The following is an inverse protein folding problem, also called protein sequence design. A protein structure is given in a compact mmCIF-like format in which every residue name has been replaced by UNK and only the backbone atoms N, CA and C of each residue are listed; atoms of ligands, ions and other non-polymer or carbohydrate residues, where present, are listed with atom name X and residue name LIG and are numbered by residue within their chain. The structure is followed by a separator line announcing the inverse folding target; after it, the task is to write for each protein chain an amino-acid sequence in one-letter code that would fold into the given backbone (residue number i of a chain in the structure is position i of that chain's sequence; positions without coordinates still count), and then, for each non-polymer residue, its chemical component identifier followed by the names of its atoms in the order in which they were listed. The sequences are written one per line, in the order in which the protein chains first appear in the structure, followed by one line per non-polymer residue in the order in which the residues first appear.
data_IF_740634044871
#
_entry.id   IF_740634044871
#
_cell.length_a   1.000
_cell.length_b   1.000
_cell.length_c   1.000
_cell.angle_alpha   90.00
_cell.angle_beta   90.00
_cell.angle_gamma   90.00
#
_symmetry.space_group_name_H-M   'P 1'
#
loop_
_entity.id
_entity.type
_entity.pdbx_description
1 polymer ?
#
# COMPACT_ATOMS: atom_id res chain seq x y z
N UNK A 1 -19.36 -36.17 -34.92
CA UNK A 1 -18.60 -35.08 -33.88
C UNK A 1 -19.09 -33.96 -33.51
N UNK A 2 -20.48 -33.59 -32.25
CA UNK A 2 -21.14 -33.33 -32.32
C UNK A 2 -20.23 -31.70 -31.82
N UNK A 3 -20.57 -30.57 -31.97
CA UNK A 3 -20.05 -29.33 -31.33
C UNK A 3 -20.71 -28.52 -30.33
N UNK A 4 -20.22 -28.99 -29.17
CA UNK A 4 -21.29 -28.48 -28.21
C UNK A 4 -21.04 -27.11 -28.42
N UNK A 5 -21.70 -26.41 -28.11
CA UNK A 5 -21.63 -24.80 -27.85
C UNK A 5 -22.32 -24.60 -26.88
N UNK A 6 -21.01 -24.07 -26.34
CA UNK A 6 -20.78 -23.00 -24.68
C UNK A 6 -22.01 -22.23 -24.82
N UNK A 7 -23.24 -21.95 -23.81
CA UNK A 7 -24.03 -21.03 -23.37
C UNK A 7 -23.27 -19.90 -23.54
N UNK A 8 -23.40 -18.35 -23.27
CA UNK A 8 -23.06 -17.23 -23.25
C UNK A 8 -23.32 -17.12 -21.63
N UNK A 9 -22.19 -16.96 -20.71
CA UNK A 9 -22.37 -16.56 -19.30
C UNK A 9 -23.45 -15.32 -19.15
N UNK A 10 -23.92 -15.74 -18.58
CA UNK A 10 -25.11 -14.41 -17.92
C UNK A 10 -24.76 -13.23 -17.45
N UNK A 11 -24.47 -11.83 -17.87
CA UNK A 11 -24.38 -10.38 -17.57
C UNK A 11 -24.25 -10.81 -15.46
N UNK A 12 -23.40 -10.32 -14.95
CA UNK A 12 -23.54 -10.21 -13.81
C UNK A 12 -24.64 -9.05 -13.67
N UNK A 13 -25.62 -9.46 -13.05
CA UNK A 13 -26.82 -8.50 -12.38
C UNK A 13 -25.94 -7.57 -11.04
N UNK A 14 -25.59 -6.57 -11.89
CA UNK A 14 -25.14 -5.93 -10.30
C UNK A 14 -26.30 -5.13 -9.70
N UNK A 15 -26.61 -5.31 -8.23
CA UNK A 15 -27.83 -5.13 -7.67
C UNK A 15 -27.76 -3.74 -7.82
N UNK A 16 -28.85 -3.42 -8.04
CA UNK A 16 -28.83 -1.63 -8.07
C UNK A 16 -28.50 -0.72 -6.38
N UNK A 17 -28.62 -1.69 -5.44
CA UNK A 17 -28.62 -1.48 -3.92
C UNK A 17 -26.92 -0.88 -3.72
N UNK A 18 -25.71 -1.05 -4.62
CA UNK A 18 -24.70 -0.29 -4.69
C UNK A 18 -24.47 0.78 -4.57
N UNK A 19 -25.74 1.41 -4.00
CA UNK A 19 -26.48 3.41 -3.69
C UNK A 19 -25.60 3.61 -2.87
N UNK A 20 -24.41 4.29 -2.69
CA UNK A 20 -24.63 5.37 -1.97
C UNK A 20 -24.70 5.89 -0.44
N UNK A 21 -24.55 4.82 0.25
CA UNK A 21 -24.07 4.71 1.85
C UNK A 21 -22.98 4.04 1.92
N UNK A 22 -21.92 4.66 1.82
CA UNK A 22 -20.45 4.64 2.65
C UNK A 22 -20.89 4.09 4.24
N UNK A 23 -20.49 3.14 4.58
CA UNK A 23 -20.51 2.76 6.35
C UNK A 23 -21.23 2.29 6.24
N UNK A 24 -21.83 2.05 7.97
CA UNK A 24 -22.85 1.57 8.76
C UNK A 24 -23.47 2.66 9.63
N UNK A 25 -24.83 2.12 9.42
CA UNK A 25 -25.83 3.11 10.86
C UNK A 25 -25.31 3.11 12.43
N UNK A 26 -25.84 3.44 13.14
CA UNK A 26 -25.70 3.38 14.27
C UNK A 26 -25.86 1.95 14.65
N UNK A 27 -25.41 1.45 15.70
CA UNK A 27 -25.18 -0.54 16.09
C UNK A 27 -26.66 -0.05 17.12
N UNK A 28 -27.81 -1.14 17.29
CA UNK A 28 -28.20 -1.62 17.78
C UNK A 28 -28.23 -1.76 19.16
N UNK A 29 -28.68 -1.07 20.02
CA UNK A 29 -28.75 -1.70 22.12
C UNK A 29 -29.11 -3.14 22.03
N UNK A 30 -29.18 -3.59 23.23
CA UNK A 30 -27.75 -3.23 23.67
C UNK A 30 -26.43 -3.60 23.46
N UNK A 31 -25.37 -2.27 23.39
CA UNK A 31 -24.33 -2.80 22.96
C UNK A 31 -23.31 -4.08 23.57
N UNK A 32 -22.49 -4.51 22.29
CA UNK A 32 -21.56 -5.33 22.60
C UNK A 32 -21.17 -5.11 23.97
N UNK A 33 -20.36 -5.78 24.72
CA UNK A 33 -19.20 -5.20 26.02
C UNK A 33 -17.94 -5.88 25.49
N UNK A 34 -17.40 -5.06 24.23
CA UNK A 34 -16.08 -4.96 23.42
C UNK A 34 -14.93 -3.78 23.69
N UNK A 35 -14.23 -3.82 24.50
CA UNK A 35 -13.31 -2.97 24.60
C UNK A 35 -11.92 -2.34 23.15
N UNK A 36 -12.85 -3.17 22.15
CA UNK A 36 -12.26 -2.51 21.28
C UNK A 36 -12.51 -1.37 20.23
N UNK A 37 -14.08 -1.46 20.79
CA UNK A 37 -15.59 -1.35 19.90
C UNK A 37 -15.23 0.77 20.83
N UNK A 38 -15.71 1.47 19.82
CA UNK A 38 -15.80 3.05 19.77
C UNK A 38 -17.07 3.24 20.24
N UNK A 39 -17.42 3.48 21.36
CA UNK A 39 -19.36 4.38 21.89
C UNK A 39 -19.28 5.37 20.74
N UNK A 40 -18.92 6.66 20.35
CA UNK A 40 -18.75 7.12 19.73
C UNK A 40 -19.50 6.75 18.03
N UNK A 41 -19.09 5.59 17.52
CA UNK A 41 -18.72 4.82 16.51
C UNK A 41 -20.19 4.25 16.64
N UNK A 42 -20.62 3.99 17.62
CA UNK A 42 -21.68 2.68 18.16
C UNK A 42 -22.57 3.81 18.11
N UNK A 43 -22.87 4.71 18.64
CA UNK A 43 -23.73 5.53 18.95
C UNK A 43 -24.13 6.32 17.58
N UNK A 44 -23.51 6.84 16.59
CA UNK A 44 -23.52 7.82 15.36
C UNK A 44 -23.33 6.73 14.31
N UNK A 45 -23.11 5.45 13.98
CA UNK A 45 -22.05 4.91 13.21
C UNK A 45 -20.96 5.35 12.68
N UNK A 46 -20.54 4.22 11.39
CA UNK A 46 -19.01 4.59 10.91
C UNK A 46 -18.96 4.74 9.84
N UNK A 47 -18.19 5.58 9.15
CA UNK A 47 -18.44 5.93 7.94
C UNK A 47 -16.96 5.92 7.49
N UNK A 48 -16.08 5.19 8.37
CA UNK A 48 -14.83 5.21 7.73
C UNK A 48 -14.42 4.53 6.61
N UNK A 49 -13.32 4.63 5.81
CA UNK A 49 -12.85 3.50 4.93
C UNK A 49 -12.01 2.50 5.24
N UNK A 50 -12.74 1.59 6.18
CA UNK A 50 -12.39 0.04 6.69
C UNK A 50 -13.18 -1.14 6.19
N UNK A 51 -12.90 -1.90 6.40
CA UNK A 51 -13.21 -3.54 6.12
C UNK A 51 -14.62 -3.65 7.26
N UNK A 52 -15.40 -4.65 6.85
CA UNK A 52 -16.61 -4.49 7.84
C UNK A 52 -16.27 -5.30 9.18
N UNK A 53 -15.25 -6.18 9.07
CA UNK A 53 -14.38 -6.61 10.53
C UNK A 53 -14.01 -5.75 11.38
N UNK A 54 -13.82 -4.46 10.68
CA UNK A 54 -13.09 -3.31 11.59
C UNK A 54 -14.06 -2.35 12.14
N UNK A 55 -15.86 -2.49 11.95
CA UNK A 55 -16.89 -1.51 11.71
C UNK A 55 -16.85 -1.10 13.51
N UNK A 56 -16.57 -0.11 13.39
CA UNK A 56 -16.95 0.31 15.33
C UNK A 56 -15.96 0.15 16.28
N UNK A 57 -14.87 -0.83 15.56
CA UNK A 57 -13.60 -0.18 16.27
C UNK A 57 -12.87 0.85 16.58
N UNK A 58 -12.27 0.97 17.72
CA UNK A 58 -11.34 2.02 17.40
C UNK A 58 -10.62 2.10 17.20
N UNK A 59 -9.62 3.18 16.85
CA UNK A 59 -8.33 3.30 15.61
C UNK A 59 -7.08 2.36 16.60
N UNK A 60 -7.33 2.70 17.68
CA UNK A 60 -5.70 2.05 18.54
C UNK A 60 -6.42 0.29 18.29
N UNK A 61 -6.90 -0.20 18.17
CA UNK A 61 -7.10 -1.60 18.22
C UNK A 61 -7.12 -1.73 17.13
N UNK A 62 -7.42 -0.86 15.86
CA UNK A 62 -7.61 -1.46 14.33
C UNK A 62 -6.11 -1.66 14.02
N UNK A 63 -5.05 -0.93 15.16
CA UNK A 63 -3.43 -0.20 14.12
C UNK A 63 -2.97 -1.42 15.00
N UNK A 64 -3.43 -2.07 15.95
CA UNK A 64 -2.94 -3.21 17.27
C UNK A 64 -2.87 -4.68 16.60
N UNK A 65 -4.36 -4.56 16.18
CA UNK A 65 -4.64 -5.71 14.88
C UNK A 65 -3.93 -6.22 13.93
N UNK A 66 -3.64 -4.40 13.25
CA UNK A 66 -2.89 -5.01 11.32
C UNK A 66 -1.19 -4.92 12.06
N UNK A 67 -0.90 -4.60 13.45
CA UNK A 67 0.32 -4.97 13.99
C UNK A 67 1.13 -6.13 13.72
N UNK A 68 0.10 -7.44 14.70
CA UNK A 68 0.12 -8.50 14.72
C UNK A 68 0.59 -9.20 13.16
N UNK A 69 0.40 -9.21 11.96
CA UNK A 69 0.57 -9.49 10.40
C UNK A 69 0.75 -8.68 9.53
N UNK A 70 1.45 -7.70 9.93
CA UNK A 70 2.54 -7.00 8.68
C UNK A 70 3.02 -7.58 8.37
N UNK A 71 3.32 -7.52 7.07
CA UNK A 71 4.52 -7.97 5.83
C UNK A 71 5.72 -7.37 6.47
N UNK A 72 6.82 -8.63 6.05
CA UNK A 72 8.27 -7.51 6.59
C UNK A 72 8.46 -7.02 5.49
N UNK A 73 8.39 -6.27 4.54
CA UNK A 73 8.73 -5.31 3.82
C UNK A 73 8.27 -3.63 4.14
N UNK A 74 9.31 -2.69 3.65
CA UNK A 74 9.09 -1.28 3.82
C UNK A 74 8.59 -0.62 2.79
N UNK A 75 8.38 0.57 2.91
CA UNK A 75 8.20 1.38 1.52
C UNK A 75 8.56 2.93 2.47
N UNK A 76 9.62 3.39 1.26
CA UNK A 76 9.88 4.44 1.42
C UNK A 76 9.51 5.08 0.00
N UNK A 77 9.75 6.61 -0.06
CA UNK A 77 8.77 7.49 -0.87
C UNK A 77 10.05 8.88 -0.59
N UNK A 78 10.81 9.11 -2.24
CA UNK A 78 11.27 10.43 -1.51
C UNK A 78 10.28 11.70 -2.60
N UNK A 79 10.44 12.93 -1.19
CA UNK A 79 9.47 14.19 -0.86
C UNK A 79 10.44 14.77 -1.27
N UNK A 80 10.95 15.82 -2.20
CA UNK A 80 11.87 16.92 -2.49
C UNK A 80 10.61 18.20 -2.98
N UNK A 81 9.71 17.52 -3.71
CA UNK A 81 8.85 18.79 -4.62
C UNK A 81 6.79 18.27 -4.10
N UNK A 82 6.94 18.05 -2.95
CA UNK A 82 5.48 18.12 -2.38
C UNK A 82 4.37 16.46 -3.66
N UNK A 83 5.04 15.69 -3.45
CA UNK A 83 4.46 14.91 -5.00
C UNK A 83 2.92 14.26 -4.55
N UNK A 84 2.08 14.32 -5.15
CA UNK A 84 0.79 14.29 -4.93
C UNK A 84 0.47 12.26 -4.77
N UNK A 85 1.50 11.83 -5.20
CA UNK A 85 1.44 10.90 -5.49
C UNK A 85 1.71 9.90 -4.24
N UNK A 86 2.01 10.66 -3.27
CA UNK A 86 2.43 10.08 -1.89
C UNK A 86 1.43 9.46 -1.45
N UNK A 87 0.01 10.18 -1.13
CA UNK A 87 -0.79 9.55 -0.39
C UNK A 87 -1.52 8.16 -0.96
N UNK A 88 -1.43 8.15 -2.50
CA UNK A 88 -1.63 7.19 -3.12
C UNK A 88 -1.05 5.82 -2.74
N UNK A 89 0.57 6.08 -2.61
CA UNK A 89 1.60 5.11 -2.15
C UNK A 89 1.07 4.45 -0.84
N UNK A 90 1.17 5.74 -0.08
CA UNK A 90 0.55 5.06 1.76
C UNK A 90 -0.89 4.55 1.88
N UNK A 91 -2.20 4.57 0.76
CA UNK A 91 -3.19 3.70 0.76
C UNK A 91 -2.72 2.41 0.09
N UNK A 92 -1.90 2.35 -0.64
CA UNK A 92 -1.55 0.74 -1.19
C UNK A 92 -1.00 0.27 -0.19
N UNK A 93 0.11 0.69 0.03
CA UNK A 93 1.05 0.21 1.32
C UNK A 93 0.20 -0.40 2.43
N UNK A 94 -0.74 0.43 2.57
CA UNK A 94 -1.82 0.33 3.93
C UNK A 94 -2.65 -1.20 3.39
N UNK A 95 -2.84 -1.09 2.36
CA UNK A 95 -3.79 -2.24 1.51
C UNK A 95 -2.59 -3.50 1.85
N UNK A 96 -2.08 -3.74 1.03
CA UNK A 96 -0.77 -4.36 1.26
C UNK A 96 -0.13 -4.96 2.11
N UNK A 97 -0.53 -3.80 3.29
CA UNK A 97 -0.20 -4.62 4.88
C UNK A 97 1.42 -4.33 4.72
N UNK A 98 2.13 -3.36 4.29
CA UNK A 98 3.42 -2.74 4.83
C UNK A 98 3.70 -2.69 5.69
N UNK A 99 5.04 -2.95 6.82
CA UNK A 99 5.47 -3.06 7.93
C UNK A 99 5.36 -1.32 8.20
N UNK A 100 6.25 -0.53 7.33
CA UNK A 100 6.12 0.97 7.74
C UNK A 100 6.43 1.75 6.95
N UNK A 101 6.18 2.75 6.68
CA UNK A 101 6.43 4.13 5.48
C UNK A 101 7.15 4.62 5.61
N UNK A 102 8.39 5.12 5.12
CA UNK A 102 9.49 6.14 5.12
C UNK A 102 8.77 7.29 4.17
N UNK A 103 9.27 8.72 4.60
CA UNK A 103 9.12 9.55 3.78
C UNK A 103 10.39 10.47 3.78
N UNK A 104 10.54 10.63 2.79
CA UNK A 104 12.56 10.91 2.86
C UNK A 104 12.63 12.11 2.36
N UNK A 105 12.95 13.36 2.86
CA UNK A 105 12.92 14.62 2.41
C UNK A 105 11.99 15.37 2.91
N UNK A 106 11.17 16.22 2.57
CA UNK A 106 10.12 17.05 3.32
C UNK A 106 9.39 16.23 4.72
N UNK A 107 9.06 16.80 5.59
CA UNK A 107 8.37 16.58 6.25
C UNK A 107 6.67 16.54 6.21
N UNK A 108 6.04 17.12 5.34
CA UNK A 108 4.67 17.58 4.80
C UNK A 108 4.68 16.84 3.98
N UNK A 109 3.52 16.36 3.68
CA UNK A 109 3.25 15.29 2.24
C UNK A 109 1.94 15.95 1.66
N UNK A 110 1.43 15.37 0.54
CA UNK A 110 0.25 15.20 0.13
C UNK A 110 -0.94 14.18 0.75
N UNK A 111 -1.76 14.35 1.95
CA UNK A 111 -2.78 13.22 2.22
C UNK A 111 -3.91 12.76 1.60
N UNK A 112 -4.47 13.77 0.56
CA UNK A 112 -5.64 13.86 -0.28
C UNK A 112 -5.85 12.55 -0.40
N UNK A 113 -4.53 11.60 -1.10
CA UNK A 113 -4.62 10.17 -1.98
C UNK A 113 -5.06 9.24 -0.98
N UNK A 114 -4.17 9.25 0.29
CA UNK A 114 -4.16 8.69 1.14
C UNK A 114 -6.07 7.90 1.90
N UNK A 115 -6.76 8.78 1.71
CA UNK A 115 -8.52 8.62 2.21
C UNK A 115 -7.91 7.48 3.74
N UNK A 116 -7.06 9.02 4.42
CA UNK A 116 -7.55 8.60 5.80
C UNK A 116 -6.92 7.21 6.04
N UNK A 117 -6.20 6.53 5.26
CA UNK A 117 -5.44 5.61 5.73
C UNK A 117 -4.03 5.52 6.48
N UNK A 118 -3.96 6.57 6.15
CA UNK A 118 -2.13 7.02 6.87
C UNK A 118 -2.37 6.78 8.50
N UNK A 119 -3.77 6.93 8.93
CA UNK A 119 -4.29 6.80 10.25
C UNK A 119 -3.83 5.48 10.67
N UNK A 120 -4.15 4.33 10.01
CA UNK A 120 -3.79 2.56 10.46
C UNK A 120 -2.50 2.20 10.05
N UNK A 121 -1.29 3.08 9.31
CA UNK A 121 -0.09 2.72 8.77
C UNK A 121 0.76 3.42 9.81
N UNK A 122 1.88 3.34 10.25
CA UNK A 122 3.30 3.32 10.66
C UNK A 122 3.95 4.42 9.49
N UNK A 123 4.22 5.24 10.01
CA UNK A 123 4.63 6.42 8.98
C UNK A 123 5.88 7.50 10.04
N UNK A 124 7.19 7.09 9.39
CA UNK A 124 8.37 7.10 9.49
C UNK A 124 9.19 8.28 8.34
N UNK A 125 9.81 9.88 9.17
CA UNK A 125 9.86 10.64 8.53
C UNK A 125 11.84 10.64 8.74
N UNK A 126 12.13 10.69 7.29
CA UNK A 126 13.65 10.76 7.57
C UNK A 126 14.01 11.60 6.77
N UNK A 127 14.79 12.86 7.00
CA UNK A 127 15.13 14.71 6.76
C UNK A 127 16.40 14.38 5.31
N UNK A 128 16.65 13.24 5.11
CA UNK A 128 17.79 12.38 4.21
C UNK A 128 17.82 11.52 3.65
N UNK A 129 18.26 10.82 2.62
CA UNK A 129 18.27 9.69 2.01
C UNK A 129 19.47 9.04 2.92
N UNK A 130 20.58 9.45 3.53
CA UNK A 130 21.41 9.45 4.31
C UNK A 130 20.85 8.63 5.92
N UNK A 131 19.87 9.46 5.74
CA UNK A 131 19.60 8.74 7.16
C UNK A 131 18.29 7.74 6.90
N UNK A 132 17.87 7.16 6.27
CA UNK A 132 16.74 6.39 6.04
C UNK A 132 18.11 5.10 5.60
N UNK A 133 19.23 5.10 4.76
CA UNK A 133 20.18 4.37 4.64
C UNK A 133 20.71 3.45 6.00
N UNK A 134 21.24 4.56 6.69
CA UNK A 134 21.56 4.49 8.03
C UNK A 134 20.64 3.27 8.77
N UNK A 135 19.47 3.94 8.84
CA UNK A 135 18.37 3.37 9.77
C UNK A 135 18.09 1.87 8.58
N UNK A 136 18.20 1.54 7.53
CA UNK A 136 18.32 0.21 7.01
C UNK A 136 19.26 -0.83 7.17
N UNK A 137 20.51 0.17 7.02
CA UNK A 137 21.24 -0.75 7.51
C UNK A 137 21.51 -1.28 8.58
N UNK A 138 20.96 -0.77 10.08
CA UNK A 138 20.79 -0.96 11.34
C UNK A 138 19.82 -1.92 11.61
N UNK A 139 18.40 -2.13 10.39
CA UNK A 139 17.51 -3.12 10.60
C UNK A 139 17.95 -3.95 10.11
N UNK A 140 19.47 -4.32 9.19
CA UNK A 140 19.65 -5.33 8.06
C UNK A 140 18.42 -5.18 7.15
N UNK A 141 18.41 -4.42 6.46
CA UNK A 141 17.55 -4.50 5.16
C UNK A 141 17.79 -3.89 3.81
N UNK A 142 17.89 -4.53 2.96
CA UNK A 142 18.20 -4.11 1.62
C UNK A 142 17.51 -3.49 1.19
N UNK A 143 17.71 -2.28 0.72
CA UNK A 143 17.02 -0.86 -0.18
C UNK A 143 16.81 -1.62 -1.65
N UNK A 144 15.12 -1.86 -2.30
CA UNK A 144 15.60 -1.83 -3.45
C UNK A 144 14.92 -0.63 -4.66
N UNK A 145 15.75 -0.23 -5.26
CA UNK A 145 14.70 1.16 -5.78
C UNK A 145 14.09 0.65 -6.60
N UNK A 146 12.99 1.41 -7.38
CA UNK A 146 12.19 1.22 -8.28
C UNK A 146 12.22 2.43 -9.04
N UNK A 147 12.47 2.03 -10.59
CA UNK A 147 12.97 3.17 -11.58
C UNK A 147 13.40 2.57 -12.53
N UNK A 148 12.91 3.35 -13.77
CA UNK A 148 13.34 3.01 -15.15
C UNK A 148 14.45 3.46 -15.65
N UNK A 149 16.01 2.58 -15.19
CA UNK A 149 17.25 3.51 -15.13
C UNK A 149 17.91 2.54 -16.02
N UNK A 150 18.87 3.36 -16.56
CA UNK A 150 19.55 2.21 -17.35
C UNK A 150 20.43 1.31 -16.74
N UNK A 151 20.47 0.29 -16.54
CA UNK A 151 21.34 -1.14 -15.77
C UNK A 151 20.61 -1.44 -14.57
N UNK A 152 19.37 -1.34 -15.02
CA UNK A 152 17.84 -1.45 -14.00
C UNK A 152 17.49 -3.06 -14.15
N UNK A 153 17.37 -3.99 -13.71
CA UNK A 153 16.68 -5.40 -13.95
C UNK A 153 15.39 -5.45 -13.73
N UNK A 154 14.79 -5.97 -14.66
CA UNK A 154 13.38 -6.09 -14.63
C UNK A 154 12.30 -6.99 -13.01
N UNK A 155 11.62 -6.15 -13.39
CA UNK A 155 11.08 -6.33 -11.40
C UNK A 155 9.86 -8.02 -11.64
N UNK A 156 9.93 -8.30 -13.01
CA UNK A 156 9.01 -9.19 -13.38
C UNK A 156 9.82 -10.63 -13.18
N UNK A 157 11.15 -11.01 -13.38
CA UNK A 157 11.71 -11.56 -13.19
C UNK A 157 12.83 -11.52 -12.04
N UNK A 158 12.64 -10.65 -10.94
CA UNK A 158 13.66 -10.40 -10.08
C UNK A 158 13.00 -11.04 -8.92
N UNK A 159 13.84 -11.65 -8.09
CA UNK A 159 13.47 -12.34 -6.92
C UNK A 159 13.52 -11.31 -5.50
N UNK A 160 12.64 -10.30 -5.17
CA UNK A 160 13.18 -9.51 -4.07
C UNK A 160 13.10 -10.34 -2.98
N UNK A 161 14.04 -9.63 -2.47
CA UNK A 161 13.80 -9.96 -0.70
C UNK A 161 12.72 -10.45 0.48
N UNK A 162 12.82 -10.74 0.81
CA UNK A 162 11.72 -11.07 1.98
C UNK A 162 11.25 -9.89 2.72
N UNK A 163 12.41 -9.62 3.45
CA UNK A 163 12.82 -8.14 4.23
C UNK A 163 13.00 -7.14 3.26
N UNK A 164 12.55 -6.54 3.05
CA UNK A 164 13.08 -5.13 2.09
C UNK A 164 12.33 -4.06 2.55
N UNK A 165 13.48 -2.84 1.55
CA UNK A 165 12.39 -1.47 1.71
C UNK A 165 12.50 -1.60 0.02
N UNK A 166 11.64 -1.35 -0.48
CA UNK A 166 10.71 -0.46 -1.77
C UNK A 166 11.14 0.57 -1.71
N UNK A 167 12.14 1.57 -2.87
CA UNK A 167 12.39 3.28 -2.59
C UNK A 167 11.82 3.78 -4.00
N UNK A 168 10.79 4.62 -3.61
CA UNK A 168 10.30 4.60 -4.73
C UNK A 168 10.91 6.70 -4.83
N UNK A 169 11.46 6.96 -6.54
CA UNK A 169 11.38 8.22 -6.54
C UNK A 169 10.20 9.52 -6.94
N UNK A 170 10.37 10.96 -7.18
CA UNK A 170 9.31 11.30 -6.92
C UNK A 170 8.76 11.37 -8.80
N UNK A 171 7.55 11.95 -8.37
CA UNK A 171 6.89 12.07 -10.54
C UNK A 171 7.86 12.56 -11.07
N UNK A 172 8.83 12.39 -12.15
CA UNK A 172 9.22 13.25 -13.21
C UNK A 172 10.43 12.84 -13.06
N UNK A 173 11.22 13.15 -12.02
CA UNK A 173 12.83 13.14 -12.14
C UNK A 173 13.31 11.79 -11.51
N UNK A 174 11.95 10.87 -10.88
CA UNK A 174 12.36 9.29 -10.67
C UNK A 174 13.24 9.69 -9.32
N UNK A 175 14.09 8.28 -9.13
CA UNK A 175 15.34 8.42 -7.98
C UNK A 175 16.08 9.26 -8.16
N UNK A 176 16.49 10.22 -6.75
CA UNK A 176 18.04 10.95 -6.90
C UNK A 176 19.02 9.95 -6.80
N UNK A 177 20.40 10.40 -7.59
CA UNK A 177 21.57 9.70 -7.26
C UNK A 177 21.92 9.34 -5.96
N UNK A 178 21.67 10.28 -4.67
CA UNK A 178 21.53 9.93 -3.53
C UNK A 178 20.79 8.51 -2.72
N UNK A 179 20.07 8.51 -3.44
CA UNK A 179 18.76 7.72 -3.76
C UNK A 179 18.95 6.30 -4.35
N UNK A 180 19.79 6.14 -5.53
CA UNK A 180 20.35 4.95 -5.81
C UNK A 180 21.63 4.25 -5.53
N UNK A 181 22.53 5.12 -4.96
CA UNK A 181 23.66 4.73 -4.50
C UNK A 181 23.62 3.54 -3.29
N UNK A 182 22.86 4.07 -2.26
CA UNK A 182 22.52 2.50 -1.15
C UNK A 182 22.32 1.83 -1.80
N UNK A 183 21.15 1.78 -3.30
CA UNK A 183 20.24 0.80 -3.11
C UNK A 183 20.95 -0.62 -3.60
N UNK A 184 20.71 -1.98 -3.10
CA UNK A 184 21.66 -3.12 -3.81
C UNK A 184 21.15 -3.46 -4.48
N UNK A 185 19.91 -3.25 -5.20
CA UNK A 185 19.27 -3.23 -6.97
C UNK A 185 18.22 -2.55 -6.97
N UNK A 186 18.38 -1.59 -8.40
CA UNK A 186 17.47 -1.19 -9.28
C UNK A 186 16.55 -2.01 -9.89
N UNK A 187 14.97 -2.04 -9.63
CA UNK A 187 14.28 -2.52 -10.50
C UNK A 187 13.63 -1.74 -11.58
N UNK A 188 13.37 -2.40 -12.60
CA UNK A 188 12.49 -1.30 -13.81
C UNK A 188 11.20 -2.16 -13.55
N UNK A 189 9.69 -1.85 -13.81
CA UNK A 189 8.65 -2.10 -14.20
C UNK A 189 9.31 -2.61 -16.29
N UNK A 190 8.52 -3.41 -16.63
CA UNK A 190 8.32 -3.12 -17.99
C UNK A 190 7.74 -2.54 -18.68
N UNK A 191 8.13 -2.04 -19.95
CA UNK A 191 6.42 -0.74 -20.30
C UNK A 191 6.83 -1.76 -22.20
N UNK A 192 5.89 -1.60 -22.65
CA UNK A 192 5.61 -1.98 -24.27
C UNK A 192 5.21 -0.68 -24.89
N UNK A 193 4.57 0.34 -24.44
CA UNK A 193 3.86 1.13 -25.17
C UNK A 193 5.07 2.42 -25.12
N UNK A 194 4.38 3.87 -25.49
CA UNK A 194 5.06 4.63 -26.24
C UNK A 194 5.68 5.46 -25.14
N UNK A 195 5.10 5.61 -24.24
CA UNK A 195 5.34 6.16 -22.94
C UNK A 195 6.95 5.66 -22.29
N UNK A 196 8.07 6.81 -21.49
CA UNK A 196 8.52 6.91 -21.08
C UNK A 196 8.53 6.39 -19.50
N UNK A 197 7.32 6.70 -19.10
CA UNK A 197 7.30 6.01 -17.53
C UNK A 197 5.95 6.15 -17.59
N UNK A 198 5.66 5.29 -16.65
CA UNK A 198 3.82 5.40 -15.72
C UNK A 198 3.97 6.02 -14.58
N UNK A 199 3.03 6.55 -13.56
CA UNK A 199 2.55 7.13 -12.89
C UNK A 199 3.28 6.26 -11.61
N UNK A 200 3.92 7.30 -10.39
CA UNK A 200 4.56 6.73 -9.41
C UNK A 200 3.86 5.95 -8.55
N UNK A 201 2.54 6.30 -8.22
CA UNK A 201 1.91 5.49 -7.86
C UNK A 201 1.64 4.32 -8.39
N UNK A 202 1.04 4.42 -9.83
CA UNK A 202 1.41 3.26 -10.17
C UNK A 202 2.03 1.83 -10.11
N UNK A 203 3.91 2.58 -10.13
CA UNK A 203 4.38 1.59 -10.31
C UNK A 203 5.17 1.36 -8.75
N UNK A 204 4.65 2.26 -7.89
CA UNK A 204 4.45 1.75 -6.42
C UNK A 204 3.59 0.93 -6.16
N UNK A 205 2.52 0.51 -6.71
CA UNK A 205 1.08 -0.35 -6.35
C UNK A 205 1.79 -1.85 -7.21
N UNK A 206 2.41 -1.81 -8.76
CA UNK A 206 2.95 -3.18 -9.06
C UNK A 206 4.30 -3.29 -8.60
N UNK A 207 5.30 -2.76 -7.96
CA UNK A 207 5.99 -3.04 -7.20
C UNK A 207 6.03 -3.80 -5.82
N UNK A 208 5.23 -3.28 -5.72
CA UNK A 208 5.03 -4.11 -3.83
C UNK A 208 3.57 -5.10 -4.03
N UNK A 209 2.86 -5.39 -5.64
CA UNK A 209 2.37 -6.10 -5.84
C UNK A 209 3.06 -7.17 -6.06
N UNK A 210 4.41 -7.05 -6.52
CA UNK A 210 4.95 -8.34 -7.25
C UNK A 210 5.64 -9.12 -5.88
N UNK A 211 6.04 -7.74 -4.89
CA UNK A 211 6.48 -8.44 -3.49
C UNK A 211 5.55 -9.30 -2.84
N UNK A 212 3.91 -9.08 -2.66
CA UNK A 212 2.74 -9.83 -2.27
C UNK A 212 2.76 -11.34 -2.91
N UNK A 213 2.72 -11.47 -4.06
CA UNK A 213 2.59 -12.27 -5.36
C UNK A 213 3.51 -13.34 -4.82
N UNK A 214 5.03 -12.72 -4.50
CA UNK A 214 5.79 -13.80 -3.95
C UNK A 214 5.83 -14.27 -2.82
N UNK A 215 5.44 -13.07 -1.68
CA UNK A 215 6.13 -13.63 -0.64
C UNK A 215 4.60 -14.19 0.10
N UNK A 216 3.46 -13.20 0.49
CA UNK A 216 2.22 -13.58 1.40
C UNK A 216 1.67 -14.85 0.75
N UNK A 217 0.95 -15.25 1.84
CA UNK A 217 0.13 -16.55 1.57
C UNK A 217 -1.86 -15.49 1.14
N UNK A 218 -1.85 -15.43 -0.20
CA UNK A 218 -2.97 -15.42 -0.68
C UNK A 218 -4.22 -16.46 0.07
N UNK A 219 -5.15 -16.21 0.86
CA UNK A 219 -5.85 -17.00 1.23
C UNK A 219 -7.05 -16.94 0.08
N UNK A 220 -7.88 -17.67 -0.10
CA UNK A 220 -8.72 -17.65 -1.12
C UNK A 220 -9.96 -17.01 -1.07
N UNK A 221 -11.01 -16.30 -1.75
CA UNK A 221 -11.72 -15.40 -1.15
C UNK A 221 -12.98 -15.18 -0.31
N UNK A 222 -12.86 -16.81 0.79
CA UNK A 222 -13.58 -17.28 1.60
C UNK A 222 -12.22 -16.73 2.95
N UNK A 223 -11.50 -16.47 2.83
CA UNK A 223 -10.35 -16.00 3.73
C UNK A 223 -10.26 -14.97 4.27
N UNK A 224 -11.08 -13.85 3.59
CA UNK A 224 -11.48 -12.61 3.67
C UNK A 224 -11.94 -11.91 4.85
#
# INVERSE_FOLDING_TARGET
MSSEKTAPAEPLQYDEGFGTQIGVGPHPEPWPQDARLDPELLAHGDRRNVVDHYRYWTREAIVADLDTRRHDFHVAVENWGHDFNIGSVVRTANAFLAKEIHIVGQRRWNRRGAMVTDRYQHVRHHPDTADLTAWAAAEELPIIGIDNLPGSVPLETTELPRRCVLLFGQEGPGLTEEARRPASLVCSIAQFGSTRSINAGAAAAIAMHAWISRHARIEGPDGL
#
